data_IF_224768995199
#
_entry.id   IF_224768995199
#
_cell.length_a   1.000
_cell.length_b   1.000
_cell.length_c   1.000
_cell.angle_alpha   90.00
_cell.angle_beta   90.00
_cell.angle_gamma   90.00
#
_symmetry.space_group_name_H-M   'P 1'
#
loop_
_entity.id
_entity.type
_entity.pdbx_description
1 polymer ?
#
# COMPACT_ATOMS: atom_id res chain seq x y z
N UNK A 1 19.59 -34.40 45.19
CA UNK A 1 18.77 -34.90 44.25
C UNK A 1 17.41 -33.98 43.41
N UNK A 2 16.47 -33.64 44.77
CA UNK A 2 15.66 -33.03 44.00
C UNK A 2 15.69 -31.57 44.30
N UNK A 3 16.77 -30.73 44.74
CA UNK A 3 16.81 -29.26 44.83
C UNK A 3 17.10 -28.67 43.23
N UNK A 4 18.19 -29.47 42.99
CA UNK A 4 18.62 -28.79 41.13
C UNK A 4 17.23 -29.11 40.27
N UNK A 5 16.46 -29.88 40.58
CA UNK A 5 14.93 -29.97 39.50
C UNK A 5 14.34 -28.59 39.99
N UNK A 6 14.07 -28.53 40.85
CA UNK A 6 13.26 -27.50 41.53
C UNK A 6 13.74 -25.92 41.12
N UNK A 7 14.93 -25.68 41.23
CA UNK A 7 16.22 -24.48 40.82
C UNK A 7 15.39 -24.58 39.02
N UNK A 8 15.94 -25.41 38.32
CA UNK A 8 15.80 -25.53 36.81
C UNK A 8 14.56 -25.05 36.42
N UNK A 9 13.43 -26.00 37.28
CA UNK A 9 11.83 -25.41 36.44
C UNK A 9 11.43 -24.02 37.31
N UNK A 10 12.07 -23.08 38.58
CA UNK A 10 11.89 -22.09 38.41
C UNK A 10 12.34 -21.34 37.79
N UNK A 11 13.82 -21.30 37.52
CA UNK A 11 14.62 -20.53 35.99
C UNK A 11 13.46 -20.67 34.64
N UNK A 12 12.90 -21.73 34.58
CA UNK A 12 12.54 -22.03 33.06
C UNK A 12 11.18 -21.04 33.12
N UNK A 13 10.52 -21.48 34.49
CA UNK A 13 9.20 -20.28 34.27
C UNK A 13 9.11 -18.75 34.79
N UNK A 14 10.81 -18.79 35.31
CA UNK A 14 10.96 -17.46 35.54
C UNK A 14 11.16 -16.65 34.32
N UNK A 15 11.92 -17.77 33.13
CA UNK A 15 12.66 -17.18 31.66
C UNK A 15 11.16 -17.20 30.92
N UNK A 16 10.07 -17.96 30.76
CA UNK A 16 8.97 -18.19 30.21
C UNK A 16 8.19 -16.73 30.41
N UNK A 17 7.95 -16.53 32.13
CA UNK A 17 7.32 -15.29 32.13
C UNK A 17 8.23 -14.09 32.00
N UNK A 18 9.52 -13.92 31.80
CA UNK A 18 10.29 -13.13 31.18
C UNK A 18 9.82 -12.75 29.62
N UNK A 19 9.81 -13.77 28.61
CA UNK A 19 9.56 -13.72 27.62
C UNK A 19 8.04 -13.40 26.97
N UNK A 20 7.43 -13.92 28.13
CA UNK A 20 5.86 -13.37 27.28
C UNK A 20 5.93 -12.08 28.36
N UNK A 21 6.11 -11.25 29.06
CA UNK A 21 6.07 -10.26 29.58
C UNK A 21 7.28 -9.25 28.45
N UNK A 22 8.13 -9.18 27.81
CA UNK A 22 8.79 -8.71 26.78
C UNK A 22 7.45 -9.15 25.47
N UNK A 23 7.11 -9.78 25.09
CA UNK A 23 6.55 -9.98 23.70
C UNK A 23 5.11 -9.22 23.83
N UNK A 24 5.01 -9.39 24.92
CA UNK A 24 3.61 -8.20 25.39
C UNK A 24 3.79 -6.67 25.69
N UNK A 25 4.78 -6.58 26.31
CA UNK A 25 5.23 -5.26 25.86
C UNK A 25 5.80 -4.66 24.74
N UNK A 26 6.47 -5.47 23.86
CA UNK A 26 6.38 -5.05 22.36
C UNK A 26 5.33 -5.17 21.73
N UNK A 27 4.10 -6.00 21.43
CA UNK A 27 2.66 -5.84 21.49
C UNK A 27 2.03 -4.15 21.84
N UNK A 28 2.38 -4.34 22.85
CA UNK A 28 1.45 -2.93 23.04
C UNK A 28 2.47 -1.54 23.26
N UNK A 29 3.63 -1.80 22.81
CA UNK A 29 4.82 -0.64 22.11
C UNK A 29 4.30 -0.04 20.66
N UNK A 30 4.06 -1.29 20.11
CA UNK A 30 3.69 -1.64 18.49
C UNK A 30 2.34 -0.57 18.16
N UNK A 31 1.54 -1.30 19.02
CA UNK A 31 0.16 -0.70 18.85
C UNK A 31 0.29 0.87 19.53
N UNK A 32 0.98 1.24 20.06
CA UNK A 32 0.98 2.37 20.57
C UNK A 32 1.09 3.79 19.56
N UNK A 33 2.31 2.99 18.61
CA UNK A 33 3.51 3.39 17.18
C UNK A 33 2.36 3.39 16.55
N UNK A 34 1.42 2.35 16.19
CA UNK A 34 0.38 2.50 15.01
C UNK A 34 -0.17 3.72 15.36
N UNK A 35 -0.98 3.98 16.40
CA UNK A 35 -2.54 4.55 16.73
C UNK A 35 -1.37 6.21 16.85
N UNK A 36 -0.04 6.02 17.00
CA UNK A 36 0.30 8.05 16.58
C UNK A 36 0.69 8.13 15.63
N UNK A 37 1.42 7.06 14.92
CA UNK A 37 1.65 6.87 13.62
C UNK A 37 0.26 7.72 13.05
N UNK A 38 -1.02 6.81 12.59
CA UNK A 38 -2.53 7.16 12.78
C UNK A 38 -2.82 8.56 12.65
N UNK A 39 -2.68 9.09 13.90
CA UNK A 39 -3.12 10.55 14.38
C UNK A 39 -2.13 11.61 13.92
N UNK A 40 -0.67 11.56 13.66
CA UNK A 40 0.26 12.58 12.95
C UNK A 40 0.17 12.69 11.58
N UNK A 41 -0.49 11.10 10.79
CA UNK A 41 -0.54 11.28 9.25
C UNK A 41 -1.92 11.82 8.91
N UNK A 42 -3.02 12.08 9.80
CA UNK A 42 -3.99 12.94 10.13
C UNK A 42 -3.68 14.40 10.19
N UNK A 43 -3.06 14.94 9.97
CA UNK A 43 -2.53 16.29 9.73
C UNK A 43 -2.94 16.92 8.82
N UNK A 44 -3.11 18.14 9.08
CA UNK A 44 -3.87 19.15 7.48
C UNK A 44 -2.61 19.09 6.39
N UNK A 45 -1.13 19.27 7.16
CA UNK A 45 -0.01 19.83 6.41
C UNK A 45 0.67 18.23 6.08
N UNK A 46 0.73 16.87 6.23
CA UNK A 46 1.13 16.00 6.11
C UNK A 46 1.81 15.64 4.71
N UNK A 47 2.70 15.82 4.06
CA UNK A 47 2.87 15.27 2.68
C UNK A 47 1.92 13.74 2.00
N UNK A 48 2.30 13.42 0.75
CA UNK A 48 1.54 12.35 0.35
C UNK A 48 0.14 11.77 0.91
N UNK A 49 -0.98 12.90 0.74
CA UNK A 49 -2.52 12.75 1.20
C UNK A 49 -2.81 11.97 0.34
N UNK A 50 -2.82 11.35 -0.72
CA UNK A 50 -3.21 10.79 -1.53
C UNK A 50 -2.97 8.99 -1.02
N UNK A 51 -1.88 9.32 -0.75
CA UNK A 51 -1.04 7.54 -0.45
C UNK A 51 -2.04 7.70 0.82
N UNK A 52 -1.73 8.12 1.77
CA UNK A 52 -2.23 8.23 3.56
C UNK A 52 -3.62 8.37 3.57
N UNK A 53 -4.81 9.22 2.82
CA UNK A 53 -6.01 9.14 2.56
C UNK A 53 -6.47 7.53 2.13
N UNK A 54 -5.48 6.53 1.75
CA UNK A 54 -5.65 5.44 1.26
C UNK A 54 -5.44 4.11 2.32
N UNK A 55 -3.84 4.86 2.57
CA UNK A 55 -3.60 3.46 3.97
C UNK A 55 -4.16 3.79 5.30
N UNK A 56 -4.12 5.17 5.62
CA UNK A 56 -4.39 5.30 7.17
C UNK A 56 -5.27 4.45 7.96
N UNK A 57 -6.81 4.33 6.83
CA UNK A 57 -7.77 3.37 7.76
C UNK A 57 -7.11 2.56 8.24
N UNK A 58 -6.51 1.49 7.46
CA UNK A 58 -5.88 -0.10 7.55
C UNK A 58 -4.60 0.26 8.08
N UNK A 59 -3.83 1.01 8.58
CA UNK A 59 -2.32 1.13 8.85
C UNK A 59 -1.96 -0.15 9.31
N UNK A 60 -2.52 -0.83 10.60
CA UNK A 60 -2.13 -1.57 10.94
C UNK A 60 -2.26 -2.56 10.25
N UNK A 61 -3.41 -3.54 9.40
CA UNK A 61 -3.23 -4.09 8.12
C UNK A 61 -2.26 -4.12 7.09
N UNK A 62 -2.00 -3.06 6.92
CA UNK A 62 -0.92 -2.66 5.59
C UNK A 62 0.38 -2.87 5.99
N UNK A 63 0.89 -2.39 7.58
CA UNK A 63 2.44 -2.97 8.12
C UNK A 63 2.52 -4.43 8.49
N UNK A 64 1.16 -4.61 8.82
CA UNK A 64 0.92 -6.70 8.95
C UNK A 64 0.54 -7.39 7.93
N UNK A 65 0.39 -6.81 6.82
CA UNK A 65 0.69 -7.67 5.46
C UNK A 65 2.05 -8.42 5.74
N UNK A 66 2.17 -9.74 5.56
CA UNK A 66 3.36 -10.65 5.52
C UNK A 66 3.71 -10.79 3.52
N UNK A 67 4.67 -10.82 3.83
CA UNK A 67 5.64 -10.03 2.24
C UNK A 67 4.72 -10.39 1.03
N UNK A 68 5.04 -8.89 0.71
CA UNK A 68 4.67 -8.34 -0.96
C UNK A 68 5.43 -6.76 -1.00
N UNK A 69 6.79 -7.26 -1.24
CA UNK A 69 6.92 -5.69 -1.21
C UNK A 69 6.39 -4.63 -2.36
N UNK A 70 6.04 -3.48 -2.10
CA UNK A 70 5.68 -2.88 -3.16
C UNK A 70 6.46 -2.70 -4.71
N UNK A 71 6.21 -3.21 -6.06
CA UNK A 71 6.93 -2.83 -7.08
C UNK A 71 6.80 -1.85 -7.72
N UNK A 72 7.73 -1.34 -8.22
CA UNK A 72 7.80 0.31 -8.69
C UNK A 72 6.78 0.52 -9.23
N UNK A 73 6.08 -0.61 -10.56
CA UNK A 73 4.85 0.09 -10.71
C UNK A 73 3.55 0.48 -10.40
N UNK A 74 3.82 -0.42 -8.89
CA UNK A 74 2.17 -0.39 -7.66
C UNK A 74 2.82 1.01 -7.00
N UNK A 75 4.03 1.29 -7.00
CA UNK A 75 4.18 2.13 -5.80
C UNK A 75 3.94 3.73 -6.64
N UNK A 76 4.29 3.72 -7.67
CA UNK A 76 3.85 5.12 -9.28
C UNK A 76 2.39 5.24 -8.61
N UNK A 77 1.56 4.18 -8.95
CA UNK A 77 -0.25 4.26 -9.31
C UNK A 77 -0.67 4.62 -7.36
N UNK A 78 0.28 4.21 -6.70
CA UNK A 78 -0.45 4.38 -5.42
C UNK A 78 0.06 5.62 -4.61
N UNK A 79 1.49 6.81 -5.01
CA UNK A 79 1.70 7.78 -5.16
C UNK A 79 1.27 9.00 -5.71
N UNK A 80 0.59 8.27 -7.19
CA UNK A 80 0.50 9.16 -8.02
C UNK A 80 1.95 9.71 -8.98
N UNK A 81 3.04 9.14 -8.86
CA UNK A 81 4.21 9.46 -9.50
C UNK A 81 4.61 8.92 -10.56
N UNK A 82 5.64 8.80 -11.28
CA UNK A 82 6.63 8.34 -12.68
C UNK A 82 6.23 8.80 -13.85
N UNK A 83 5.50 8.11 -14.53
CA UNK A 83 5.25 8.03 -15.76
C UNK A 83 3.75 8.82 -15.90
N UNK A 84 3.15 9.50 -15.06
CA UNK A 84 1.74 10.29 -14.60
C UNK A 84 1.98 11.37 -15.22
N UNK A 85 0.82 11.53 -16.26
CA UNK A 85 0.99 13.43 -17.02
C UNK A 85 0.55 14.19 -16.02
N UNK A 86 0.25 14.26 -14.70
CA UNK A 86 -0.60 14.88 -14.01
C UNK A 86 1.01 15.21 -12.98
N UNK A 87 1.59 13.88 -12.84
CA UNK A 87 3.08 14.18 -12.05
C UNK A 87 4.07 15.18 -12.60
N UNK A 88 4.19 14.54 -14.06
CA UNK A 88 5.70 14.80 -15.25
C UNK A 88 5.39 16.41 -15.50
N UNK A 89 3.66 17.18 -15.30
CA UNK A 89 3.56 18.40 -15.87
C UNK A 89 4.03 19.30 -14.46
N UNK A 90 3.46 18.64 -12.93
CA UNK A 90 4.18 19.51 -11.73
C UNK A 90 5.43 19.75 -11.89
N UNK A 91 6.43 18.73 -12.46
CA UNK A 91 7.82 18.69 -12.15
C UNK A 91 8.44 19.00 -13.29
N UNK A 92 7.46 19.89 -14.17
CA UNK A 92 7.97 20.49 -15.71
C UNK A 92 8.34 19.66 -16.87
N UNK A 93 8.82 18.30 -16.58
CA UNK A 93 8.75 17.58 -17.83
C UNK A 93 7.86 17.29 -18.58
N UNK A 94 6.63 17.54 -18.06
CA UNK A 94 5.77 17.89 -19.64
C UNK A 94 5.17 19.12 -19.90
N UNK A 95 4.63 19.79 -20.96
CA UNK A 95 3.82 20.71 -20.51
C UNK A 95 2.36 21.03 -20.40
N UNK A 96 1.83 19.69 -20.37
CA UNK A 96 0.51 19.26 -19.95
C UNK A 96 0.15 18.63 -19.39
N UNK A 97 -1.13 18.63 -18.64
CA UNK A 97 -1.42 17.22 -17.39
C UNK A 97 -2.28 16.59 -18.78
N UNK A 98 -2.04 16.86 -19.80
CA UNK A 98 -3.29 15.81 -20.25
C UNK A 98 -3.20 14.50 -20.87
N UNK A 99 -3.70 13.54 -20.87
CA UNK A 99 -3.68 11.99 -21.23
C UNK A 99 -3.20 11.79 -22.85
N UNK A 100 -2.26 10.91 -22.76
CA UNK A 100 -1.87 10.73 -24.20
C UNK A 100 -2.67 9.45 -25.00
N UNK A 101 -3.63 8.81 -23.90
CA UNK A 101 -4.54 8.00 -24.04
C UNK A 101 -5.22 7.77 -24.42
N UNK A 102 -6.11 9.06 -24.16
CA UNK A 102 -7.69 9.02 -24.16
C UNK A 102 -7.79 10.75 -24.16
N UNK A 103 -9.02 11.11 -24.45
CA UNK A 103 -9.43 12.82 -24.67
C UNK A 103 -8.86 13.85 -23.09
N UNK A 104 -9.12 13.11 -22.16
CA UNK A 104 -9.38 13.40 -20.85
C UNK A 104 -8.10 14.48 -20.23
N UNK A 105 -8.55 15.58 -20.03
CA UNK A 105 -7.38 16.63 -19.57
C UNK A 105 -6.80 16.47 -18.71
N UNK A 106 -6.80 15.46 -18.02
CA UNK A 106 -5.82 15.22 -16.89
C UNK A 106 -5.66 14.00 -16.59
N UNK A 107 -4.23 13.51 -16.90
CA UNK A 107 -3.64 11.67 -16.94
C UNK A 107 -3.29 11.93 -15.32
N UNK A 108 -3.64 11.69 -14.46
CA UNK A 108 -3.94 11.61 -12.79
C UNK A 108 -3.58 9.71 -12.87
N UNK A 109 -3.21 9.67 -11.35
CA UNK A 109 -3.32 7.86 -11.38
C UNK A 109 -4.29 7.47 -11.19
N UNK A 110 -5.63 8.00 -10.52
CA UNK A 110 -7.00 7.55 -10.21
C UNK A 110 -7.31 7.75 -11.94
N UNK A 111 -7.09 8.40 -12.74
CA UNK A 111 -7.97 7.91 -14.31
C UNK A 111 -7.31 7.11 -14.55
N UNK A 112 -6.25 6.86 -14.46
CA UNK A 112 -5.42 5.38 -14.69
C UNK A 112 -5.91 4.37 -14.83
N UNK A 113 -6.33 4.41 -13.17
CA UNK A 113 -6.53 3.41 -12.09
C UNK A 113 -8.23 2.89 -12.48
N UNK A 114 -8.81 3.77 -12.85
CA UNK A 114 -10.60 3.29 -12.85
C UNK A 114 -10.98 4.06 -14.18
N UNK A 115 -10.18 5.03 -14.92
CA UNK A 115 -11.51 6.13 -15.89
C UNK A 115 -10.85 5.42 -16.82
N UNK A 116 -9.66 5.51 -17.60
CA UNK A 116 -9.03 5.78 -18.62
C UNK A 116 -9.31 4.81 -19.65
N UNK A 117 -9.86 4.84 -21.09
CA UNK A 117 -10.78 3.47 -21.63
C UNK A 117 -9.54 2.66 -22.23
N UNK A 118 -7.68 3.33 -22.60
CA UNK A 118 -7.11 2.76 -22.93
C UNK A 118 -6.46 1.42 -22.26
N UNK A 119 -7.00 1.64 -21.00
CA UNK A 119 -6.88 0.11 -20.16
C UNK A 119 -8.22 -0.67 -19.60
N UNK A 120 -8.80 -0.52 -20.43
CA UNK A 120 -10.22 -1.41 -19.98
C UNK A 120 -10.03 -2.52 -20.10
N UNK A 121 -9.74 -3.22 -20.84
CA UNK A 121 -9.32 -4.78 -20.68
C UNK A 121 -8.55 -5.27 -19.60
N UNK A 122 -7.15 -4.35 -19.23
CA UNK A 122 -6.17 -4.75 -18.27
C UNK A 122 -7.50 -4.34 -16.96
N UNK A 123 -8.29 -3.26 -16.56
CA UNK A 123 -8.96 -3.13 -15.82
C UNK A 123 -10.40 -4.20 -15.81
N UNK A 124 -10.48 -4.65 -16.68
CA UNK A 124 -11.75 -5.52 -16.63
C UNK A 124 -11.27 -6.73 -15.96
N UNK A 125 -10.25 -7.42 -15.77
CA UNK A 125 -9.32 -8.30 -15.24
C UNK A 125 -9.01 -7.62 -13.82
N UNK A 126 -8.75 -6.54 -13.30
CA UNK A 126 -8.77 -6.08 -12.11
C UNK A 126 -10.49 -5.98 -11.76
N UNK A 127 -11.05 -5.77 -12.12
CA UNK A 127 -12.45 -5.76 -11.27
C UNK A 127 -13.15 -6.72 -10.81
N UNK A 128 -12.95 -7.88 -11.90
CA UNK A 128 -13.49 -9.29 -11.70
C UNK A 128 -12.95 -9.89 -10.24
N UNK A 129 -11.86 -9.60 -10.06
CA UNK A 129 -11.12 -9.84 -8.48
C UNK A 129 -10.86 -9.02 -7.26
N UNK A 130 -11.32 -7.47 -7.81
CA UNK A 130 -11.14 -6.65 -6.58
C UNK A 130 -12.47 -5.54 -6.71
N UNK A 131 -13.55 -6.13 -7.20
CA UNK A 131 -14.95 -5.13 -7.51
C UNK A 131 -14.80 -3.71 -8.15
N UNK A 132 -16.21 -3.60 -8.82
CA UNK A 132 -15.88 -2.17 -9.75
C UNK A 132 -15.70 -1.00 -8.79
N UNK A 133 -15.75 -0.82 -7.94
CA UNK A 133 -15.31 0.39 -7.54
C UNK A 133 -13.51 0.80 -6.98
N UNK A 134 -13.43 1.19 -7.50
CA UNK A 134 -11.70 1.43 -8.02
C UNK A 134 -10.84 2.77 -7.31
N UNK A 135 -11.97 2.98 -6.05
CA UNK A 135 -11.52 4.26 -5.52
C UNK A 135 -9.96 4.04 -4.44
N UNK A 136 -8.67 4.08 -4.59
CA UNK A 136 -7.60 3.67 -3.84
C UNK A 136 -7.54 3.39 -2.41
N UNK A 137 -8.69 4.16 -1.72
CA UNK A 137 -8.93 3.75 -0.37
C UNK A 137 -9.58 1.94 -0.60
N UNK A 138 -10.20 1.97 -1.39
CA UNK A 138 -11.43 0.73 -1.81
C UNK A 138 -10.12 -1.07 -2.05
N UNK A 139 -9.08 -0.23 -3.28
CA UNK A 139 -8.14 -1.14 -4.00
C UNK A 139 -6.96 -1.51 -2.77
N UNK A 140 -6.85 -0.69 -1.99
CA UNK A 140 -5.82 -0.65 -0.87
C UNK A 140 -6.46 -1.32 0.59
N UNK A 141 -7.41 -1.38 0.73
CA UNK A 141 -8.85 -2.36 1.47
C UNK A 141 -8.53 -3.79 0.84
N UNK A 142 -8.88 -3.87 -0.30
CA UNK A 142 -8.56 -4.93 -1.26
C UNK A 142 -7.08 -5.72 -1.06
N UNK A 143 -6.11 -4.92 -1.52
CA UNK A 143 -4.56 -5.16 -1.40
C UNK A 143 -4.09 -6.11 -0.41
N UNK A 144 -4.89 -5.23 1.46
CA UNK A 144 -4.74 -5.79 3.00
C UNK A 144 -5.51 -7.35 3.04
N UNK A 145 -6.52 -7.23 2.30
CA UNK A 145 -7.18 -8.33 3.08
C UNK A 145 -7.04 -9.68 1.64
N UNK A 146 -6.40 -9.58 0.84
CA UNK A 146 -5.90 -11.06 0.41
C UNK A 146 -4.37 -10.89 -0.52
N UNK A 147 -3.45 -11.64 -0.78
CA UNK A 147 -2.66 -11.65 -1.34
C UNK A 147 -2.91 -11.76 -2.39
N UNK A 148 -3.79 -12.49 -3.15
CA UNK A 148 -4.17 -12.67 -4.49
C UNK A 148 -4.56 -11.37 -5.13
N UNK A 149 -5.28 -10.72 -4.43
CA UNK A 149 -5.63 -9.04 -4.70
C UNK A 149 -4.83 -8.11 -5.10
N UNK A 150 -3.81 -8.62 -4.13
CA UNK A 150 -2.48 -7.78 -4.24
C UNK A 150 -1.88 -8.00 -5.60
N UNK A 151 -1.95 -9.29 -5.34
CA UNK A 151 -1.48 -10.10 -6.75
C UNK A 151 -1.60 -9.26 -8.34
N UNK A 152 -3.00 -9.53 -8.10
CA UNK A 152 -4.15 -8.77 -9.53
C UNK A 152 -3.47 -7.39 -9.95
N UNK A 153 -3.83 -6.44 -8.24
CA UNK A 153 -3.54 -4.99 -8.62
C UNK A 153 -1.84 -4.82 -9.07
N UNK A 154 -0.88 -5.30 -8.47
CA UNK A 154 0.25 -5.61 -9.08
C UNK A 154 0.24 -5.79 -10.62
N UNK A 155 -0.20 -6.70 -10.99
CA UNK A 155 -0.07 -7.51 -12.25
C UNK A 155 -0.63 -6.12 -13.14
N UNK A 156 -1.98 -5.50 -12.69
CA UNK A 156 -2.42 -4.32 -13.30
C UNK A 156 -1.35 -3.24 -13.42
N UNK A 157 -1.30 -3.31 -12.91
CA UNK A 157 -0.22 -1.83 -12.41
C UNK A 157 1.69 -1.83 -13.17
N UNK A 158 2.00 -3.21 -13.19
CA UNK A 158 2.77 -3.70 -13.99
C UNK A 158 2.49 -3.26 -15.19
N UNK A 159 1.47 -3.97 -15.88
CA UNK A 159 1.47 -3.70 -17.22
C UNK A 159 0.85 -2.27 -17.85
N UNK A 160 0.01 -1.69 -17.00
CA UNK A 160 -0.20 0.11 -18.07
C UNK A 160 0.99 0.74 -17.37
N UNK A 161 1.82 0.73 -16.76
CA UNK A 161 3.13 1.49 -16.04
C UNK A 161 4.07 1.30 -17.19
N UNK A 162 4.25 -0.26 -17.53
CA UNK A 162 5.49 -0.57 -18.36
C UNK A 162 5.01 0.35 -20.23
N UNK A 163 3.62 -0.02 -20.37
CA UNK A 163 3.40 0.66 -21.66
C UNK A 163 3.53 1.76 -21.54
N UNK A 164 3.29 2.62 -20.73
CA UNK A 164 3.15 4.06 -20.64
C UNK A 164 4.91 4.63 -20.24
N UNK A 165 5.69 3.95 -19.71
CA UNK A 165 7.54 3.74 -19.82
C UNK A 165 7.63 3.72 -21.26
N UNK A 166 7.14 3.03 -21.80
CA UNK A 166 7.84 2.56 -23.18
C UNK A 166 7.53 3.26 -24.25
N UNK A 167 6.31 4.11 -24.11
CA UNK A 167 5.28 4.86 -25.06
C UNK A 167 6.59 6.07 -24.78
N UNK A 168 7.00 6.52 -23.70
CA UNK A 168 7.69 7.66 -23.47
C UNK A 168 8.90 7.81 -23.63
N UNK A 169 10.02 6.78 -24.07
CA UNK A 169 11.38 6.47 -24.77
C UNK A 169 11.73 6.78 -25.53
#
# INVERSE_FOLDING_TARGET
MYAETYERIGEFRWNDRVELTVTLAKKQARQKAILRWKLQLGGPQTPGRRTVDAIRSCLQEWIDRARGGLLFPLAQVLTGHGCIGDYLCRIERERTARCHYCAAGRNSAQHTLAECPAWADQRGALVSVVGAYLSLPAVVRAMVASEQKLKEVSSFCDQVMRQKEDAGR
#
